data_IF_592608671812
#
_entry.id   IF_592608671812
#
_cell.length_a   1.000
_cell.length_b   1.000
_cell.length_c   1.000
_cell.angle_alpha   90.00
_cell.angle_beta   90.00
_cell.angle_gamma   90.00
#
_symmetry.space_group_name_H-M   'P 1'
#
loop_
_entity.id
_entity.type
_entity.pdbx_description
1 polymer ?
#
# COMPACT_ATOMS: atom_id res chain seq x y z
N UNK A 1 -27.25 19.47 12.10
CA UNK A 1 -27.44 18.03 11.82
C UNK A 1 -27.18 17.28 10.70
N UNK A 2 -27.27 17.74 9.48
CA UNK A 2 -27.20 16.65 7.91
C UNK A 2 -26.08 17.14 7.65
N UNK A 3 -24.64 18.00 7.89
CA UNK A 3 -23.30 17.96 7.42
C UNK A 3 -23.56 16.21 8.10
N UNK A 4 -23.05 15.97 9.04
CA UNK A 4 -22.23 14.37 9.51
C UNK A 4 -22.71 13.35 9.17
N UNK A 5 -23.90 12.84 8.09
CA UNK A 5 -24.65 11.77 7.74
C UNK A 5 -23.42 12.16 6.22
N UNK A 6 -23.68 12.95 5.25
CA UNK A 6 -23.18 13.56 4.28
C UNK A 6 -21.68 13.08 4.19
N UNK A 7 -20.96 13.15 5.02
CA UNK A 7 -19.20 12.39 5.02
C UNK A 7 -19.51 11.44 5.52
N UNK A 8 -20.24 10.60 6.24
CA UNK A 8 -19.97 9.46 6.52
C UNK A 8 -20.59 8.30 5.21
N UNK A 9 -21.15 8.59 4.47
CA UNK A 9 -21.38 8.32 3.51
C UNK A 9 -20.13 8.13 2.18
N UNK A 10 -19.56 10.02 1.88
CA UNK A 10 -18.33 9.79 1.47
C UNK A 10 -17.43 9.15 2.04
N UNK A 11 -17.53 8.86 3.38
CA UNK A 11 -15.85 8.13 3.82
C UNK A 11 -16.19 6.73 3.26
N UNK A 12 -18.03 6.28 3.60
CA UNK A 12 -17.69 4.66 3.16
C UNK A 12 -17.94 4.59 1.60
N UNK A 13 -17.65 5.15 0.44
CA UNK A 13 -17.58 5.34 -0.49
C UNK A 13 -16.30 5.58 -1.31
N UNK A 14 -15.47 6.01 0.18
CA UNK A 14 -13.80 6.59 -0.55
C UNK A 14 -12.95 4.88 -0.37
N UNK A 15 -12.52 4.69 -2.20
CA UNK A 15 -11.65 3.70 -1.74
C UNK A 15 -10.42 3.67 -0.96
N UNK A 16 -10.36 2.24 -0.50
CA UNK A 16 -9.80 2.74 1.02
C UNK A 16 -7.83 2.89 0.32
N UNK A 17 -7.37 3.61 1.12
CA UNK A 17 -5.94 3.80 1.29
C UNK A 17 -5.01 2.40 0.79
N UNK A 18 -4.55 2.37 -0.40
CA UNK A 18 -3.67 1.08 -0.75
C UNK A 18 -2.38 1.37 -1.02
N UNK A 19 -1.24 0.71 -0.38
CA UNK A 19 -0.03 0.36 -1.18
C UNK A 19 0.48 -0.53 -2.15
N UNK A 20 0.90 -0.87 -2.77
CA UNK A 20 0.80 -1.26 -3.81
C UNK A 20 2.25 -1.77 -3.88
N UNK A 21 2.57 -2.91 -3.99
CA UNK A 21 3.97 -3.58 -4.03
C UNK A 21 3.74 -4.22 -5.23
N UNK A 22 4.80 -3.62 -6.18
CA UNK A 22 4.78 -4.08 -7.61
C UNK A 22 6.49 -4.76 -7.55
N UNK A 23 6.16 -6.46 -8.12
CA UNK A 23 6.93 -7.17 -8.39
C UNK A 23 7.09 -7.96 -9.08
N UNK A 24 8.43 -7.78 -10.03
CA UNK A 24 9.53 -8.30 -10.85
C UNK A 24 8.69 -10.00 -11.36
N UNK A 25 8.16 -10.46 -12.01
CA UNK A 25 8.30 -11.61 -12.37
C UNK A 25 9.53 -12.57 -12.56
N UNK A 26 10.01 -11.96 -13.43
CA UNK A 26 11.31 -12.75 -13.92
C UNK A 26 12.39 -12.57 -12.81
N UNK A 27 12.69 -11.73 -12.02
CA UNK A 27 13.26 -11.99 -10.68
C UNK A 27 12.71 -13.43 -9.51
N UNK A 28 11.14 -13.37 -9.75
CA UNK A 28 10.80 -14.11 -8.81
C UNK A 28 10.89 -15.65 -9.16
N UNK A 29 11.23 -16.05 -10.68
CA UNK A 29 11.30 -17.11 -11.31
C UNK A 29 13.17 -17.65 -10.86
N UNK A 30 14.00 -16.95 -10.17
CA UNK A 30 15.31 -17.18 -10.09
C UNK A 30 15.54 -16.87 -8.74
N UNK A 31 14.88 -16.34 -7.85
CA UNK A 31 15.57 -16.23 -6.66
C UNK A 31 14.25 -16.67 -5.72
N UNK A 32 15.31 -17.06 -4.64
CA UNK A 32 14.28 -17.94 -3.08
C UNK A 32 13.33 -16.79 -2.78
N UNK A 33 11.87 -17.50 -2.40
CA UNK A 33 10.79 -16.54 -1.82
C UNK A 33 11.44 -15.98 -1.01
N UNK A 34 12.29 -16.33 0.22
CA UNK A 34 12.57 -15.35 1.35
C UNK A 34 13.30 -13.81 0.67
N UNK A 35 13.93 -13.92 -0.59
CA UNK A 35 14.79 -12.90 -1.38
C UNK A 35 13.62 -11.70 -1.89
N UNK A 36 12.38 -12.33 -2.12
CA UNK A 36 11.54 -11.68 -2.79
C UNK A 36 11.23 -10.81 -1.64
N UNK A 37 10.38 -11.55 -0.72
CA UNK A 37 9.97 -11.15 0.35
C UNK A 37 10.96 -10.05 1.24
N UNK A 38 11.90 -9.84 1.22
CA UNK A 38 12.75 -9.11 1.80
C UNK A 38 12.96 -7.66 0.93
N UNK A 39 12.91 -7.72 -0.57
CA UNK A 39 12.97 -6.45 -1.31
C UNK A 39 11.40 -6.24 -1.10
N UNK A 40 10.39 -6.70 -0.95
CA UNK A 40 8.96 -6.43 -0.65
C UNK A 40 8.76 -5.20 0.56
N UNK A 41 9.39 -6.25 1.60
CA UNK A 41 9.72 -5.34 2.81
C UNK A 41 10.30 -4.15 3.13
N UNK A 42 10.93 -4.21 1.94
CA UNK A 42 12.44 -2.51 2.16
C UNK A 42 11.86 -1.57 0.89
N UNK A 43 10.87 -2.48 -0.05
CA UNK A 43 10.04 -1.35 -0.83
C UNK A 43 9.01 -0.34 -0.20
N UNK A 44 8.24 -1.33 0.90
CA UNK A 44 7.08 -0.67 1.53
C UNK A 44 7.58 0.19 2.33
N UNK A 45 8.68 -0.35 3.40
CA UNK A 45 9.29 0.80 4.41
C UNK A 45 10.21 2.01 3.69
N UNK A 46 10.94 1.86 2.84
CA UNK A 46 11.28 2.84 2.21
C UNK A 46 10.04 4.02 1.75
N UNK A 47 8.94 3.29 0.61
CA UNK A 47 8.09 4.20 0.65
C UNK A 47 7.12 4.63 1.20
N UNK A 48 7.05 4.10 2.41
CA UNK A 48 6.49 4.60 4.05
C UNK A 48 7.05 6.09 4.59
N UNK A 49 8.28 5.68 4.41
CA UNK A 49 9.59 6.96 4.85
C UNK A 49 9.80 8.18 3.83
N UNK A 50 9.22 7.65 2.65
CA UNK A 50 9.94 8.58 1.72
C UNK A 50 8.61 9.77 1.61
N UNK A 51 7.66 8.71 1.22
CA UNK A 51 6.40 9.61 1.58
C UNK A 51 5.50 10.13 2.93
N UNK A 52 6.24 10.09 3.97
CA UNK A 52 5.91 10.19 5.62
C UNK A 52 5.52 11.69 5.74
N UNK A 53 5.58 12.62 5.24
CA UNK A 53 4.74 13.68 5.49
C UNK A 53 3.98 14.32 4.40
N UNK A 54 3.03 13.25 3.74
CA UNK A 54 2.18 13.39 2.88
C UNK A 54 0.71 12.61 4.11
N UNK A 55 0.20 13.59 3.32
CA UNK A 55 -1.50 13.56 4.54
C UNK A 55 -2.13 12.34 4.29
N UNK A 56 -2.00 11.41 3.04
CA UNK A 56 -2.43 10.47 2.78
C UNK A 56 -1.67 8.97 3.46
N UNK A 57 -0.32 9.40 3.69
CA UNK A 57 0.64 8.50 4.33
C UNK A 57 0.13 8.18 5.87
N UNK A 58 0.42 9.56 6.36
CA UNK A 58 -0.53 9.63 7.49
C UNK A 58 -1.93 9.07 7.61
N UNK A 59 -3.00 9.30 7.39
CA UNK A 59 -3.96 8.89 7.66
C UNK A 59 -3.98 7.29 7.42
N UNK A 60 -2.45 6.81 5.92
CA UNK A 60 -2.64 5.37 6.40
C UNK A 60 -1.85 4.89 7.25
N UNK A 61 -0.99 5.06 7.90
CA UNK A 61 0.09 4.90 9.19
C UNK A 61 -0.99 4.72 10.77
N UNK A 62 -2.28 5.72 10.40
CA UNK A 62 -2.77 6.28 12.03
C UNK A 62 -4.00 4.52 12.28
N UNK A 63 -4.07 4.32 11.34
CA UNK A 63 -5.19 2.86 11.25
C UNK A 63 -4.42 1.58 11.23
N UNK A 64 -3.52 1.03 11.85
CA UNK A 64 -2.82 -0.41 11.47
C UNK A 64 -3.57 -1.25 10.91
N UNK A 65 -4.91 -1.94 11.77
CA UNK A 65 -5.77 -2.87 11.10
C UNK A 65 -5.99 -2.69 10.18
N UNK A 66 -6.44 -1.17 9.36
CA UNK A 66 -7.32 -1.20 7.82
C UNK A 66 -5.61 -1.02 7.43
N UNK A 67 -4.58 -1.12 7.31
CA UNK A 67 -3.78 -1.06 6.17
C UNK A 67 -3.45 -1.89 5.31
N UNK A 68 -3.93 -1.76 4.13
CA UNK A 68 -4.29 -2.76 3.25
C UNK A 68 -2.65 -2.66 2.26
N UNK A 69 -2.35 -3.60 1.32
CA UNK A 69 -1.69 -3.78 0.63
C UNK A 69 -1.61 -5.25 -0.12
N UNK A 70 -2.04 -4.84 -1.69
CA UNK A 70 -1.78 -5.65 -3.06
C UNK A 70 -0.32 -5.80 -3.70
N UNK A 71 -0.25 -7.15 -3.75
CA UNK A 71 1.07 -7.45 -4.52
C UNK A 71 0.65 -7.37 -5.68
N UNK A 72 1.48 -6.55 -6.92
CA UNK A 72 1.20 -6.57 -8.27
C UNK A 72 2.13 -7.79 -9.01
N UNK A 73 2.12 -8.12 -10.20
CA UNK A 73 3.42 -8.65 -10.77
C UNK A 73 3.59 -7.71 -12.03
N UNK A 74 4.82 -7.73 -12.50
CA UNK A 74 5.24 -6.93 -13.80
C UNK A 74 5.69 -7.71 -14.52
N UNK A 75 5.75 -7.91 -15.84
CA UNK A 75 6.99 -8.22 -17.22
C UNK A 75 7.20 -7.20 -17.70
N UNK A 76 9.30 -7.25 -17.42
CA UNK A 76 9.67 -6.52 -18.26
C UNK A 76 10.07 -7.56 -19.66
N UNK A 77 9.75 -6.82 -20.74
CA UNK A 77 9.98 -7.22 -22.25
C UNK A 77 11.71 -7.36 -22.18
#
# INVERSE_FOLDING_TARGET
>A
MTTTATAAVAAAMAEPLTMFVVVRKDLTLNWPIGAVMTQACHAATAALWEARDLPETLAYTQVLDSMHKVVLEVRVK
#
